data_IF_883230585441
#
_entry.id   IF_883230585441
#
_cell.length_a   1.000
_cell.length_b   1.000
_cell.length_c   1.000
_cell.angle_alpha   90.00
_cell.angle_beta   90.00
_cell.angle_gamma   90.00
#
_symmetry.space_group_name_H-M   'P 1'
#
loop_
_entity.id
_entity.type
_entity.pdbx_description
1 polymer ?
#
# COMPACT_ATOMS: atom_id res chain seq x y z
N UNK A 1 -9.74 -43.49 28.71
CA UNK A 1 -10.73 -41.89 28.86
C UNK A 1 -10.20 -41.24 27.81
N UNK A 2 -10.34 -41.36 26.54
CA UNK A 2 -9.48 -40.00 25.79
C UNK A 2 -10.49 -38.35 25.96
N UNK A 3 -9.96 -37.13 26.48
CA UNK A 3 -10.28 -36.49 26.49
C UNK A 3 -10.23 -35.90 24.79
N UNK A 4 -11.15 -35.78 24.47
CA UNK A 4 -11.30 -35.08 22.74
C UNK A 4 -10.98 -33.02 23.49
N UNK A 5 -10.01 -32.57 22.98
CA UNK A 5 -9.46 -31.63 22.80
C UNK A 5 -10.26 -31.74 21.45
N UNK A 6 -11.66 -30.74 21.21
CA UNK A 6 -12.23 -30.10 20.44
C UNK A 6 -11.77 -28.49 20.07
N UNK A 7 -10.83 -28.56 19.57
CA UNK A 7 -10.51 -27.45 18.47
C UNK A 7 -11.50 -26.22 18.33
N UNK A 8 -11.41 -25.26 19.21
CA UNK A 8 -12.31 -23.87 18.88
C UNK A 8 -12.07 -24.15 17.41
N UNK A 9 -13.46 -23.31 16.88
CA UNK A 9 -13.43 -22.74 15.57
C UNK A 9 -12.46 -21.60 15.70
N UNK A 10 -11.64 -21.42 14.72
CA UNK A 10 -10.90 -20.28 14.36
C UNK A 10 -11.71 -19.48 13.75
N UNK A 11 -11.53 -18.42 15.28
CA UNK A 11 -12.17 -16.79 15.12
C UNK A 11 -11.79 -16.21 13.40
N UNK A 12 -12.64 -16.37 12.14
CA UNK A 12 -12.67 -15.70 11.68
C UNK A 12 -12.16 -14.43 11.44
N UNK A 13 -11.00 -13.63 11.80
CA UNK A 13 -11.04 -12.24 12.11
C UNK A 13 -11.60 -11.52 10.28
N UNK A 14 -12.39 -10.37 10.25
CA UNK A 14 -12.80 -10.22 8.69
C UNK A 14 -11.31 -10.06 8.11
N UNK A 15 -11.52 -9.73 6.99
CA UNK A 15 -10.24 -9.06 6.04
C UNK A 15 -9.71 -7.83 6.63
N UNK A 16 -8.20 -7.49 6.79
CA UNK A 16 -7.96 -6.09 7.50
C UNK A 16 -7.73 -5.68 6.32
N UNK A 17 -8.20 -4.05 5.98
CA UNK A 17 -7.65 -3.10 5.05
C UNK A 17 -6.56 -1.99 5.57
N UNK A 18 -5.80 -2.03 4.91
CA UNK A 18 -4.41 -1.21 5.10
C UNK A 18 -4.00 -0.19 4.32
N UNK A 19 -3.32 0.73 4.54
CA UNK A 19 -2.92 2.27 3.89
C UNK A 19 -1.38 1.92 4.67
N UNK A 20 -0.40 2.05 3.77
CA UNK A 20 1.28 2.19 4.44
C UNK A 20 1.69 3.43 2.98
N UNK A 21 2.15 3.86 3.24
CA UNK A 21 2.82 5.27 2.34
C UNK A 21 3.94 6.33 2.74
N UNK A 22 4.33 7.49 1.96
CA UNK A 22 4.95 8.35 2.16
C UNK A 22 4.31 9.86 1.38
N UNK A 23 3.90 10.73 2.25
CA UNK A 23 3.51 11.52 1.28
C UNK A 23 4.64 13.04 1.92
N UNK A 24 3.83 14.45 0.96
CA UNK A 24 4.78 15.41 1.31
C UNK A 24 4.91 16.16 2.32
N UNK A 25 4.08 15.61 3.91
CA UNK A 25 4.38 15.56 5.33
C UNK A 25 5.63 14.60 5.78
N UNK A 26 5.46 13.64 5.60
CA UNK A 26 6.51 12.63 5.96
C UNK A 26 7.91 12.66 5.38
N UNK A 27 8.08 13.03 3.93
CA UNK A 27 9.13 12.61 3.06
C UNK A 27 9.27 14.12 2.27
N UNK A 28 10.77 14.44 2.22
CA UNK A 28 10.85 15.29 1.54
C UNK A 28 10.89 15.01 -0.02
N UNK A 29 11.40 16.13 -1.32
CA UNK A 29 10.62 15.82 -2.48
C UNK A 29 11.90 15.18 -2.76
N UNK A 30 13.36 14.81 -2.52
CA UNK A 30 14.57 13.69 -3.16
C UNK A 30 13.69 12.14 -2.47
N UNK A 31 13.55 12.20 -1.10
CA UNK A 31 12.87 10.88 -0.73
C UNK A 31 11.53 10.39 -1.68
N UNK A 32 10.47 11.78 -1.77
CA UNK A 32 9.57 10.82 -2.60
C UNK A 32 10.11 10.65 -4.04
N UNK A 33 10.66 11.48 -5.05
CA UNK A 33 11.30 10.43 -6.19
C UNK A 33 11.87 9.70 -5.86
N UNK A 34 12.63 8.76 -4.94
CA UNK A 34 12.90 7.17 -4.80
C UNK A 34 11.67 6.11 -4.79
N UNK A 35 10.68 6.66 -4.36
CA UNK A 35 9.80 5.51 -4.90
C UNK A 35 8.83 5.91 -5.70
N UNK A 36 8.66 6.89 -6.37
CA UNK A 36 8.03 7.20 -7.52
C UNK A 36 7.89 6.45 -9.41
N UNK A 37 6.64 5.88 -8.79
CA UNK A 37 6.68 4.90 -10.61
C UNK A 37 5.68 5.41 -11.13
N UNK A 38 5.64 5.07 -12.42
CA UNK A 38 4.96 5.32 -13.64
C UNK A 38 4.01 4.02 -13.69
N UNK A 39 3.02 4.70 -14.83
CA UNK A 39 1.99 3.10 -14.90
C UNK A 39 2.52 1.86 -15.08
N UNK A 40 3.54 1.81 -16.05
CA UNK A 40 4.04 0.37 -16.49
C UNK A 40 5.16 -0.27 -15.28
N UNK A 41 5.54 0.44 -14.25
CA UNK A 41 5.80 0.28 -13.14
C UNK A 41 5.06 0.41 -12.15
N UNK A 42 4.07 0.46 -11.78
CA UNK A 42 2.94 0.33 -10.96
C UNK A 42 2.64 -0.95 -11.45
N UNK A 43 2.15 -1.19 -12.57
CA UNK A 43 1.75 -2.84 -12.91
C UNK A 43 2.74 -3.66 -12.55
N UNK A 44 4.07 -3.76 -12.96
CA UNK A 44 4.99 -4.76 -12.41
C UNK A 44 5.51 -4.41 -10.86
N UNK A 45 5.19 -3.70 -10.48
CA UNK A 45 5.31 -3.52 -9.19
C UNK A 45 4.03 -4.38 -8.48
N UNK A 46 2.97 -4.19 -8.85
CA UNK A 46 1.90 -5.23 -8.12
C UNK A 46 1.68 -6.36 -8.03
N UNK A 47 2.20 -6.88 -9.70
CA UNK A 47 2.57 -8.93 -9.39
C UNK A 47 3.13 -9.02 -9.16
N UNK A 48 4.52 -8.27 -8.81
CA UNK A 48 5.99 -8.54 -7.72
C UNK A 48 5.65 -9.07 -6.37
N UNK A 49 4.25 -7.92 -5.57
CA UNK A 49 4.15 -7.53 -4.51
C UNK A 49 3.26 -9.31 -4.17
N UNK A 50 1.81 -8.95 -5.26
CA UNK A 50 1.22 -9.76 -5.23
C UNK A 50 1.32 -11.44 -5.44
N UNK A 51 2.54 -11.70 -5.58
CA UNK A 51 2.94 -13.53 -5.40
C UNK A 51 3.08 -13.30 -4.12
N UNK A 52 3.45 -12.57 -2.63
CA UNK A 52 3.24 -12.78 -1.51
C UNK A 52 2.25 -12.81 -1.03
N UNK A 53 2.09 -14.52 0.08
CA UNK A 53 0.96 -14.84 0.29
C UNK A 53 0.16 -14.05 1.17
N UNK A 54 1.14 -13.51 1.64
CA UNK A 54 0.00 -12.13 2.98
C UNK A 54 -1.43 -11.21 2.32
N UNK A 55 -0.69 -10.98 0.91
CA UNK A 55 -1.65 -9.52 0.48
C UNK A 55 -2.25 -10.46 -0.57
N UNK A 56 -4.03 -10.48 -0.02
CA UNK A 56 -5.45 -10.58 -0.86
C UNK A 56 -5.63 -9.88 -2.14
N UNK A 57 -5.50 -7.85 -1.46
CA UNK A 57 -5.50 -7.74 -2.91
C UNK A 57 -4.37 -5.93 -2.44
N UNK A 58 -4.51 -5.89 -3.59
CA UNK A 58 -3.14 -4.20 -3.43
C UNK A 58 -3.22 -3.16 -4.51
N UNK A 59 -3.25 -2.00 -4.62
CA UNK A 59 -3.45 -0.95 -5.26
C UNK A 59 -2.54 -0.19 -4.85
N UNK A 60 -1.69 0.68 -5.80
CA UNK A 60 -0.72 1.14 -5.54
C UNK A 60 -0.91 2.76 -6.46
N UNK A 61 -1.33 3.76 -5.45
CA UNK A 61 -1.16 5.64 -5.54
C UNK A 61 0.24 5.94 -6.03
N UNK A 62 0.67 6.62 -7.36
CA UNK A 62 2.46 7.01 -7.17
C UNK A 62 1.60 8.17 -7.57
N UNK A 63 2.08 9.28 -7.50
CA UNK A 63 2.00 10.57 -7.61
C UNK A 63 3.38 11.61 -7.23
N UNK A 64 3.66 12.82 -7.91
CA UNK A 64 5.33 13.45 -7.38
C UNK A 64 4.49 14.07 -5.97
N UNK A 65 3.83 13.67 -5.54
CA UNK A 65 3.55 14.05 -3.74
C UNK A 65 3.11 13.03 -2.91
N UNK A 66 3.00 11.99 -3.19
CA UNK A 66 3.12 10.61 -2.69
C UNK A 66 3.20 9.77 -3.33
N UNK A 67 3.12 8.51 -2.49
CA UNK A 67 3.18 6.96 -3.06
C UNK A 67 2.98 6.37 -1.72
N UNK A 68 1.99 5.76 -2.08
CA UNK A 68 0.71 4.93 -1.19
C UNK A 68 0.05 3.55 -1.71
N UNK A 69 0.35 2.45 -0.82
CA UNK A 69 0.17 1.58 -1.21
C UNK A 69 -2.03 0.92 -0.46
N UNK A 70 -2.35 0.91 -0.65
CA UNK A 70 -3.71 0.44 -0.28
C UNK A 70 -3.91 -1.49 -0.25
N UNK A 71 -4.43 -1.92 0.69
CA UNK A 71 -4.23 -3.60 0.47
C UNK A 71 -5.18 -3.89 1.62
N UNK A 72 -5.50 -5.60 1.51
CA UNK A 72 -5.88 -5.93 1.63
C UNK A 72 -5.26 -7.42 2.55
N UNK A 73 -5.52 -7.65 3.94
CA UNK A 73 -5.14 -8.98 4.23
C UNK A 73 -6.05 -10.00 4.92
N UNK A 74 -5.80 -11.10 5.37
CA UNK A 74 -6.73 -11.85 5.42
C UNK A 74 -6.55 -11.51 7.10
N UNK A 75 -5.43 -11.62 7.89
CA UNK A 75 -5.16 -11.60 9.44
C UNK A 75 -4.25 -10.10 9.67
N UNK A 76 -4.98 -9.37 10.96
CA UNK A 76 -3.34 -8.25 11.06
C UNK A 76 -2.01 -9.01 11.20
N UNK A 77 -2.07 -10.29 11.61
CA UNK A 77 -0.73 -10.55 11.84
C UNK A 77 0.40 -10.21 10.76
N UNK A 78 -0.58 -10.60 9.27
CA UNK A 78 0.02 -10.75 8.02
C UNK A 78 0.77 -9.47 7.42
N UNK A 79 0.60 -8.18 8.38
CA UNK A 79 0.95 -6.85 8.34
C UNK A 79 1.91 -6.60 9.44
N UNK A 80 3.26 -7.82 9.16
CA UNK A 80 4.49 -7.97 10.11
C UNK A 80 5.41 -6.31 9.33
N UNK A 81 5.87 -5.91 10.52
CA UNK A 81 7.15 -5.05 9.92
C UNK A 81 8.06 -5.37 8.95
N UNK A 82 8.02 -6.88 8.80
CA UNK A 82 9.16 -7.47 7.33
C UNK A 82 7.64 -7.15 6.22
N UNK A 83 6.82 -7.46 6.45
CA UNK A 83 5.71 -7.85 5.38
C UNK A 83 6.02 -5.83 4.55
N UNK A 84 5.35 -4.93 5.96
CA UNK A 84 5.74 -3.64 5.23
C UNK A 84 7.40 -3.13 4.29
N UNK A 85 8.34 -3.71 5.06
CA UNK A 85 9.36 -3.56 4.51
C UNK A 85 9.81 -3.94 3.03
N UNK A 86 9.15 -5.12 2.63
CA UNK A 86 9.26 -5.89 1.92
C UNK A 86 8.41 -5.31 0.65
N UNK A 87 7.46 -5.10 0.58
CA UNK A 87 6.50 -3.95 -0.21
C UNK A 87 7.09 -2.81 -0.77
N UNK A 88 8.01 -2.01 0.44
CA UNK A 88 8.63 -0.62 -0.05
C UNK A 88 9.81 -0.79 -0.61
N UNK A 89 10.51 -2.32 -0.19
CA UNK A 89 11.67 -2.41 -1.11
C UNK A 89 11.53 -2.73 -2.42
N UNK A 90 10.32 -3.58 -2.58
CA UNK A 90 10.04 -3.69 -4.13
C UNK A 90 9.84 -2.66 -4.82
N UNK A 91 9.06 -1.67 -4.32
CA UNK A 91 8.57 -0.40 -4.65
C UNK A 91 9.92 0.22 -4.90
N UNK A 92 10.82 0.33 -4.19
CA UNK A 92 11.98 1.67 -4.69
C UNK A 92 12.80 0.76 -5.51
N UNK A 93 12.80 -0.83 -5.67
CA UNK A 93 13.38 -1.63 -6.83
C UNK A 93 12.95 -1.56 -8.28
N UNK A 94 12.08 -0.89 -7.89
CA UNK A 94 10.77 -1.12 -9.06
C UNK A 94 11.79 0.11 -9.58
N UNK A 95 11.39 1.05 -8.76
CA UNK A 95 11.10 2.78 -9.41
C UNK A 95 13.09 3.11 -9.71
N UNK A 96 13.97 2.63 -8.91
CA UNK A 96 15.29 2.97 -8.82
C UNK A 96 16.50 1.57 -8.90
N UNK A 97 15.94 0.53 -9.85
CA UNK A 97 16.77 -0.59 -10.24
C UNK A 97 18.21 -0.64 -9.44
N UNK A 98 18.70 0.41 -10.25
CA UNK A 98 20.59 0.55 -9.85
C UNK A 98 20.60 1.56 -8.61
N UNK A 99 20.01 1.56 -7.74
CA UNK A 99 20.02 2.72 -6.44
C UNK A 99 19.53 2.00 -5.50
N UNK A 100 20.53 2.11 -4.46
CA UNK A 100 20.37 1.30 -2.85
C UNK A 100 19.67 2.38 -1.95
N UNK A 101 19.24 2.11 -0.83
CA UNK A 101 18.23 3.40 -0.45
C UNK A 101 18.53 2.52 0.98
N UNK A 102 18.91 3.19 2.46
CA UNK A 102 18.88 2.51 3.50
C UNK A 102 17.31 1.97 3.91
N UNK A 103 17.13 0.80 4.92
CA UNK A 103 16.12 0.46 5.91
C UNK A 103 15.43 1.80 6.70
N UNK A 104 16.86 2.42 6.81
CA UNK A 104 16.13 3.76 7.81
C UNK A 104 15.49 4.50 7.22
N UNK A 105 15.77 5.63 6.12
CA UNK A 105 15.76 6.15 5.70
C UNK A 105 14.03 5.79 4.87
N UNK A 106 13.84 4.25 4.40
CA UNK A 106 12.83 3.86 4.35
C UNK A 106 11.54 4.10 5.34
N UNK A 107 11.85 3.17 6.70
CA UNK A 107 10.85 3.22 7.96
C UNK A 107 10.73 4.78 8.22
N UNK A 108 11.65 5.50 8.20
CA UNK A 108 11.51 7.35 8.69
C UNK A 108 10.37 7.77 7.92
N UNK A 109 10.16 7.68 6.75
CA UNK A 109 9.05 7.94 6.13
C UNK A 109 7.71 7.85 5.93
N UNK A 110 7.59 6.47 6.25
CA UNK A 110 6.29 5.65 6.21
C UNK A 110 5.61 6.29 7.01
N UNK A 111 4.19 5.92 7.19
CA UNK A 111 3.12 6.14 7.86
C UNK A 111 2.32 4.63 7.58
N UNK A 112 1.98 4.54 8.95
CA UNK A 112 0.58 3.21 8.24
C UNK A 112 -0.85 3.66 9.02
N UNK A 113 -1.74 2.89 8.08
CA UNK A 113 -2.75 3.22 8.58
C UNK A 113 -4.33 1.77 8.56
N UNK A 114 -4.91 1.25 9.35
CA UNK A 114 -5.20 0.43 9.40
C UNK A 114 -6.95 0.41 9.49
N UNK A 115 -7.75 -0.61 8.69
CA UNK A 115 -9.17 -0.61 9.05
C UNK A 115 -10.02 0.56 8.74
N UNK A 116 -10.86 1.08 9.46
CA UNK A 116 -11.37 2.25 9.61
C UNK A 116 -10.85 3.68 9.25
N UNK A 117 -9.74 3.67 9.66
CA UNK A 117 -8.40 4.97 9.51
C UNK A 117 -7.91 4.73 8.02
N UNK A 118 -7.50 3.91 7.53
CA UNK A 118 -7.24 3.52 6.43
C UNK A 118 -8.58 3.81 4.94
N UNK A 119 -9.91 3.22 5.33
CA UNK A 119 -11.01 3.56 4.96
C UNK A 119 -11.08 5.33 4.65
N UNK A 120 -11.13 5.49 5.79
CA UNK A 120 -11.05 7.27 5.99
C UNK A 120 -10.07 7.88 5.34
N UNK A 121 -8.51 7.59 5.34
CA UNK A 121 -7.72 8.57 4.36
C UNK A 121 -8.06 7.87 2.92
N UNK A 122 -8.36 7.00 2.62
CA UNK A 122 -8.65 6.66 1.05
C UNK A 122 -9.37 7.51 0.45
N UNK A 123 -10.71 7.95 1.38
CA UNK A 123 -11.87 8.96 0.94
C UNK A 123 -11.47 10.32 1.13
N UNK A 124 -10.34 10.65 2.05
CA UNK A 124 -10.02 11.91 2.27
C UNK A 124 -9.20 11.97 1.21
N UNK A 125 -8.05 11.23 0.49
CA UNK A 125 -7.30 11.18 -0.50
C UNK A 125 -7.95 11.72 -2.11
N UNK A 126 -9.02 10.30 -1.72
CA UNK A 126 -10.07 10.73 -3.23
C UNK A 126 -10.86 12.10 -3.46
N UNK A 127 -10.78 12.80 -2.52
CA UNK A 127 -12.03 13.64 -2.36
C UNK A 127 -10.77 14.75 -2.29
N UNK A 128 -9.48 14.43 -2.55
CA UNK A 128 -8.26 15.71 -2.60
C UNK A 128 -8.50 16.70 -1.36
N UNK A 129 -9.11 15.81 -0.11
CA UNK A 129 -9.51 16.84 0.76
C UNK A 129 -7.55 16.69 1.71
N UNK A 130 -6.62 15.87 1.37
CA UNK A 130 -5.36 15.24 1.86
C UNK A 130 -4.04 15.89 0.69
N UNK A 131 -4.45 17.00 0.03
CA UNK A 131 -3.61 17.24 -0.65
C UNK A 131 -2.93 18.12 -0.87
N UNK A 132 -1.90 18.77 -0.86
CA UNK A 132 -0.89 19.90 -0.92
C UNK A 132 -1.95 21.49 -0.88
N UNK A 133 -2.73 21.17 -2.39
CA UNK A 133 -3.90 22.04 -2.83
C UNK A 133 -5.07 21.58 -2.70
N UNK A 134 -5.69 21.85 -1.51
CA UNK A 134 -7.26 21.23 -1.12
C UNK A 134 -8.16 21.39 -2.36
N UNK A 135 -8.90 20.42 -2.71
CA UNK A 135 -9.93 20.50 -3.88
C UNK A 135 -9.52 20.54 -5.26
N UNK A 136 -8.12 20.31 -5.29
CA UNK A 136 -7.33 19.93 -6.81
C UNK A 136 -8.09 18.70 -6.86
N UNK A 137 -8.65 18.63 -8.32
CA UNK A 137 -9.29 17.52 -9.02
C UNK A 137 -8.08 16.53 -10.02
N UNK A 138 -6.79 16.91 -9.98
CA UNK A 138 -5.93 15.36 -10.38
C UNK A 138 -6.32 14.54 -9.71
N UNK A 139 -5.71 14.54 -8.68
CA UNK A 139 -5.21 13.27 -7.55
C UNK A 139 -7.06 12.17 -7.36
N UNK A 140 -8.17 12.76 -7.52
CA UNK A 140 -9.22 11.99 -8.03
C UNK A 140 -9.09 11.25 -9.58
N UNK A 141 -8.42 11.60 -10.53
CA UNK A 141 -8.41 10.94 -11.25
C UNK A 141 -6.99 10.02 -11.45
N UNK A 142 -6.35 10.77 -10.61
CA UNK A 142 -4.98 9.44 -10.34
C UNK A 142 -5.49 8.39 -9.31
N UNK A 143 -6.19 8.80 -8.33
CA UNK A 143 -7.15 7.26 -7.50
C UNK A 143 -7.88 6.18 -8.50
N UNK A 144 -8.72 7.58 -9.25
CA UNK A 144 -9.18 6.21 -10.24
C UNK A 144 -8.20 5.61 -10.61
N UNK A 145 -6.86 6.28 -11.79
CA UNK A 145 -6.18 5.28 -12.35
C UNK A 145 -5.89 4.18 -11.57
N UNK A 146 -5.27 4.55 -10.39
CA UNK A 146 -4.83 3.47 -9.78
C UNK A 146 -5.31 2.23 -9.54
N UNK A 147 -6.76 2.74 -9.12
CA UNK A 147 -7.83 1.28 -8.87
C UNK A 147 -7.87 0.61 -10.35
N UNK A 148 -7.63 1.37 -11.12
CA UNK A 148 -8.04 0.86 -13.10
C UNK A 148 -6.68 -0.06 -13.03
N UNK A 149 -5.31 0.30 -12.82
CA UNK A 149 -4.25 -0.40 -13.40
C UNK A 149 -3.70 -1.82 -12.27
N UNK A 150 -4.11 -1.62 -10.87
CA UNK A 150 -4.47 -2.70 -9.81
C UNK A 150 -5.84 -3.92 -10.73
N UNK A 151 -7.26 -3.24 -11.32
CA UNK A 151 -7.69 -4.35 -11.30
C UNK A 151 -7.02 -4.81 -12.87
N UNK A 152 -6.89 -4.21 -13.88
CA UNK A 152 -6.31 -4.72 -15.12
C UNK A 152 -4.92 -5.84 -14.51
N UNK A 153 -4.15 -5.27 -13.67
CA UNK A 153 -2.99 -6.90 -13.27
C UNK A 153 -3.32 -7.38 -12.43
N UNK A 154 -4.92 -7.58 -12.15
CA UNK A 154 -5.71 -8.67 -11.40
C UNK A 154 -5.28 -8.73 -9.89
N UNK A 155 -4.77 -7.78 -9.48
CA UNK A 155 -4.44 -7.58 -7.80
C UNK A 155 -5.92 -6.88 -7.27
N UNK A 156 -6.59 -6.66 -7.17
CA UNK A 156 -7.92 -6.07 -6.80
C UNK A 156 -9.59 -6.91 -7.25
N UNK A 157 -10.54 -7.22 -6.55
CA UNK A 157 -11.19 -7.84 -6.97
C UNK A 157 -12.44 -7.09 -7.74
N UNK A 158 -13.31 -7.76 -8.02
CA UNK A 158 -14.26 -7.26 -8.63
C UNK A 158 -14.98 -5.73 -7.85
#
# INVERSE_FOLDING_TARGET
MGHSMTESPSEKHPPLLFCVGSNHRTANIATREEFFLDSEQIVTCLKSINQQAAIKEIAVLSTCNRCEIFGVVATPEQLSPETLQNIYVTIHRTAKPTRDLSLATIQQSLYMMTGIDAARHAFQVAASLDSLVPGETQITGQFKEALALAKNAGTVGP
#
